data_IF_157093687435
#
_entry.id   IF_157093687435
#
_cell.length_a   1.000
_cell.length_b   1.000
_cell.length_c   1.000
_cell.angle_alpha   90.00
_cell.angle_beta   90.00
_cell.angle_gamma   90.00
#
_symmetry.space_group_name_H-M   'P 1'
#
loop_
_entity.id
_entity.type
_entity.pdbx_description
1 polymer ?
#
# COMPACT_ATOMS: atom_id res chain seq x y z
N UNK A 1 -17.45 -4.10 10.81
CA UNK A 1 -18.21 -3.76 9.06
C UNK A 1 -17.65 -2.00 9.43
N UNK A 2 -17.01 -1.58 8.60
CA UNK A 2 -16.78 -0.06 9.03
C UNK A 2 -17.44 0.00 7.02
N UNK A 3 -18.76 1.15 7.61
CA UNK A 3 -19.63 1.86 6.79
C UNK A 3 -18.67 2.87 6.38
N UNK A 4 -17.49 2.46 5.43
CA UNK A 4 -16.94 3.82 4.26
C UNK A 4 -17.96 4.17 3.07
N UNK A 5 -19.06 4.86 3.32
CA UNK A 5 -20.25 5.06 2.43
C UNK A 5 -20.64 4.32 1.09
N UNK A 6 -19.47 3.22 1.07
CA UNK A 6 -20.23 2.24 -0.54
C UNK A 6 -20.30 1.08 0.19
N UNK A 7 -21.17 0.63 1.12
CA UNK A 7 -21.90 -0.45 1.73
C UNK A 7 -21.48 -1.89 1.26
N UNK A 8 -20.07 -2.00 0.67
CA UNK A 8 -19.76 -3.60 0.74
C UNK A 8 -18.16 -4.20 0.85
N UNK A 9 -17.55 -2.79 1.88
CA UNK A 9 -16.38 -3.50 2.04
C UNK A 9 -16.11 -4.11 3.47
N UNK A 10 -15.95 -5.56 3.21
CA UNK A 10 -15.28 -5.83 4.63
C UNK A 10 -13.76 -5.93 4.90
N UNK A 11 -13.06 -5.19 6.09
CA UNK A 11 -11.91 -4.95 5.73
C UNK A 11 -11.83 -5.40 7.42
N UNK A 12 -10.35 -5.74 7.41
CA UNK A 12 -9.59 -6.59 8.32
C UNK A 12 -8.12 -5.03 8.75
N UNK A 13 -7.74 -4.91 9.63
CA UNK A 13 -6.58 -4.81 10.39
C UNK A 13 -5.57 -5.37 11.22
N UNK A 14 -4.38 -5.60 10.76
CA UNK A 14 -3.65 -6.09 11.42
C UNK A 14 -2.08 -5.61 12.26
N UNK A 15 -2.65 -5.35 13.67
CA UNK A 15 -1.41 -4.54 13.67
C UNK A 15 0.12 -5.38 14.01
N UNK A 16 0.91 -4.59 13.52
CA UNK A 16 2.54 -4.84 13.80
C UNK A 16 2.69 -5.46 15.73
N UNK A 17 3.44 -6.61 15.97
CA UNK A 17 3.75 -6.78 17.00
C UNK A 17 4.53 -5.37 17.69
N UNK A 18 5.13 -4.54 17.39
CA UNK A 18 6.12 -3.64 17.73
C UNK A 18 4.55 -2.32 18.09
N UNK A 19 3.89 -2.38 17.43
CA UNK A 19 2.67 -1.48 17.81
C UNK A 19 1.80 -2.03 18.65
N UNK A 20 2.19 -2.96 19.72
CA UNK A 20 0.99 -3.62 20.83
C UNK A 20 0.86 -2.40 21.46
N UNK A 21 -0.05 -1.96 22.27
CA UNK A 21 -0.11 -0.85 23.36
C UNK A 21 -0.07 0.72 22.86
N UNK A 22 0.35 0.86 21.48
CA UNK A 22 0.45 1.73 20.82
C UNK A 22 -0.87 2.98 20.07
N UNK A 23 -0.92 3.61 19.76
CA UNK A 23 -1.85 4.46 18.53
C UNK A 23 -1.61 3.91 16.93
N UNK A 24 -2.96 3.14 16.97
CA UNK A 24 -2.25 2.47 15.71
C UNK A 24 -2.11 3.14 14.78
N UNK A 25 -2.50 4.63 14.49
CA UNK A 25 -2.05 5.86 14.05
C UNK A 25 -0.67 6.43 13.67
N UNK A 26 0.40 5.69 14.33
CA UNK A 26 1.40 5.56 14.67
C UNK A 26 2.70 4.62 13.72
N UNK A 27 2.28 3.80 13.57
CA UNK A 27 2.43 2.37 13.03
C UNK A 27 2.12 1.83 11.73
N UNK A 28 2.51 1.36 10.62
CA UNK A 28 2.44 0.74 9.14
C UNK A 28 1.23 -0.17 9.81
N UNK A 29 0.31 -0.54 8.84
CA UNK A 29 -0.75 -1.22 8.97
C UNK A 29 -1.00 -2.06 7.69
N UNK A 30 -1.13 -3.32 8.19
CA UNK A 30 -1.01 -4.53 7.68
C UNK A 30 -3.24 -4.97 7.34
N UNK A 31 -3.48 -4.43 5.98
CA UNK A 31 -4.82 -4.70 5.99
C UNK A 31 -5.15 -5.77 5.02
N UNK A 32 -6.48 -6.35 4.75
CA UNK A 32 -7.24 -7.22 4.00
C UNK A 32 -8.61 -6.59 3.59
N UNK A 33 -8.84 -6.36 2.35
CA UNK A 33 -10.53 -5.63 2.53
C UNK A 33 -10.84 -6.92 0.88
N UNK A 34 -11.75 -6.90 1.26
CA UNK A 34 -13.12 -8.00 0.45
C UNK A 34 -13.89 -6.40 -0.32
N UNK A 35 -13.66 -6.58 -1.85
CA UNK A 35 -14.96 -5.25 -2.39
C UNK A 35 -15.47 -6.39 -3.84
N UNK A 36 -16.60 -5.80 -4.63
CA UNK A 36 -17.22 -6.56 -5.07
C UNK A 36 -16.59 -7.11 -6.52
N UNK A 37 -15.17 -6.46 -6.55
CA UNK A 37 -14.26 -6.87 -8.11
C UNK A 37 -13.35 -8.09 -7.25
N UNK A 38 -12.74 -7.73 -6.28
CA UNK A 38 -11.38 -8.02 -6.09
C UNK A 38 -11.57 -8.30 -4.37
N UNK A 39 -10.53 -9.12 -3.88
CA UNK A 39 -9.83 -9.07 -2.58
C UNK A 39 -8.71 -7.77 -3.07
N UNK A 40 -8.17 -7.52 -1.68
CA UNK A 40 -7.06 -6.38 -1.40
C UNK A 40 -6.05 -6.72 -0.31
N UNK A 41 -4.63 -7.11 -0.44
CA UNK A 41 -3.70 -7.23 0.71
C UNK A 41 -2.84 -5.88 0.43
N UNK A 42 -3.41 -4.65 1.74
CA UNK A 42 -2.50 -3.73 1.81
C UNK A 42 -1.16 -3.62 2.83
N UNK A 43 0.13 -2.92 2.54
CA UNK A 43 0.69 -2.10 3.78
C UNK A 43 0.26 -0.64 3.37
N UNK A 44 0.09 -0.23 4.75
CA UNK A 44 -0.58 1.46 4.79
C UNK A 44 0.53 1.82 5.75
N UNK A 45 1.44 3.17 4.69
CA UNK A 45 2.00 4.08 6.28
C UNK A 45 1.09 5.12 6.42
N UNK A 46 0.72 5.49 7.64
CA UNK A 46 -0.12 6.48 8.02
C UNK A 46 0.65 7.95 7.79
N UNK A 47 -0.69 8.77 7.80
CA UNK A 47 0.38 10.27 7.93
C UNK A 47 0.78 10.81 9.41
N UNK A 48 0.55 9.92 10.14
CA UNK A 48 0.21 10.01 11.82
C UNK A 48 2.24 9.54 12.21
N UNK A 49 2.50 8.41 11.26
CA UNK A 49 3.77 7.90 11.68
C UNK A 49 5.01 8.33 12.16
N UNK A 50 5.78 7.75 13.89
CA UNK A 50 6.44 8.40 14.57
C UNK A 50 7.48 7.87 13.68
N UNK A 51 8.41 8.58 13.83
CA UNK A 51 9.87 7.99 13.27
C UNK A 51 10.31 8.43 12.10
N UNK A 52 10.01 9.39 11.47
CA UNK A 52 10.76 10.55 10.22
C UNK A 52 10.56 9.97 8.81
N UNK A 53 9.73 9.13 8.91
CA UNK A 53 9.65 8.50 7.12
C UNK A 53 9.52 9.51 6.13
N UNK A 54 8.72 10.76 6.43
CA UNK A 54 8.82 11.80 5.24
C UNK A 54 9.77 12.29 5.17
N UNK A 55 11.29 12.56 6.43
CA UNK A 55 12.54 13.10 6.25
C UNK A 55 13.40 12.40 5.38
N UNK A 56 13.09 10.57 5.84
CA UNK A 56 13.65 9.93 5.11
C UNK A 56 13.53 9.84 3.86
N UNK A 57 12.48 9.73 3.26
CA UNK A 57 11.97 9.91 1.59
C UNK A 57 12.72 10.91 1.40
N UNK A 58 12.34 12.72 1.71
CA UNK A 58 12.75 13.25 1.54
C UNK A 58 14.76 13.59 1.02
N UNK A 59 15.51 12.65 2.16
CA UNK A 59 16.82 12.41 2.23
C UNK A 59 16.86 11.55 0.94
N UNK A 60 16.29 10.69 1.36
CA UNK A 60 16.56 9.26 -0.25
C UNK A 60 16.53 10.18 -1.65
N UNK A 61 15.90 11.17 -1.27
CA UNK A 61 14.95 11.87 -2.79
C UNK A 61 14.66 10.60 -3.83
N UNK A 62 13.89 10.85 -4.84
CA UNK A 62 13.60 10.53 -6.35
C UNK A 62 13.69 9.20 -6.33
N UNK A 63 15.13 8.80 -6.66
CA UNK A 63 15.91 7.89 -6.89
C UNK A 63 15.48 6.70 -5.83
N UNK A 64 16.30 7.31 -4.30
CA UNK A 64 15.82 6.13 -3.50
C UNK A 64 14.01 5.74 -3.44
N UNK A 65 13.34 6.47 -3.48
CA UNK A 65 12.15 5.85 -3.53
C UNK A 65 11.92 4.97 -4.22
N UNK A 66 12.09 5.02 -5.81
CA UNK A 66 11.92 4.16 -7.10
C UNK A 66 12.71 3.03 -6.82
N UNK A 67 14.12 3.08 -5.87
CA UNK A 67 14.85 1.80 -5.92
C UNK A 67 13.57 1.16 -4.82
N UNK A 68 13.12 1.65 -3.46
CA UNK A 68 12.38 1.15 -2.40
C UNK A 68 11.44 0.35 -3.49
N UNK A 69 10.88 1.20 -4.26
CA UNK A 69 9.32 0.75 -5.27
C UNK A 69 10.04 -0.85 -5.87
N UNK A 70 11.21 -0.91 -6.51
CA UNK A 70 11.69 -1.70 -7.68
C UNK A 70 12.20 -2.80 -6.43
N UNK A 71 12.34 -2.77 -5.45
CA UNK A 71 13.14 -3.87 -3.98
C UNK A 71 11.44 -4.48 -3.84
N UNK A 72 10.15 -4.16 -3.34
CA UNK A 72 8.97 -4.34 -3.05
C UNK A 72 8.41 -5.12 -4.62
N UNK A 73 8.68 -4.25 -5.72
CA UNK A 73 8.28 -5.12 -7.17
C UNK A 73 8.72 -6.34 -7.13
N UNK A 74 10.14 -6.60 -7.14
CA UNK A 74 10.83 -7.80 -7.24
C UNK A 74 10.46 -9.18 -6.10
N UNK A 75 10.24 -8.66 -5.11
CA UNK A 75 9.22 -9.61 -3.54
C UNK A 75 8.06 -9.75 -4.58
N UNK A 76 7.42 -8.84 -4.68
CA UNK A 76 5.60 -9.11 -5.15
C UNK A 76 5.76 -9.74 -6.34
N UNK A 77 6.83 -9.35 -7.52
CA UNK A 77 5.79 -10.52 -8.94
C UNK A 77 6.02 -11.59 -8.35
N UNK A 78 6.70 -12.69 -7.73
CA UNK A 78 6.39 -14.14 -7.30
C UNK A 78 4.82 -14.80 -6.57
N UNK A 79 4.50 -13.41 -5.68
CA UNK A 79 3.46 -13.88 -5.13
C UNK A 79 2.62 -13.18 -6.31
N UNK A 80 2.43 -12.40 -6.73
CA UNK A 80 1.59 -12.29 -8.03
C UNK A 80 1.48 -13.47 -8.95
N UNK A 81 2.37 -13.57 -9.57
CA UNK A 81 2.51 -14.95 -10.81
C UNK A 81 1.41 -15.70 -10.16
N UNK A 82 1.51 -16.40 -9.36
CA UNK A 82 0.42 -17.59 -8.87
C UNK A 82 -0.99 -17.27 -8.81
N UNK A 83 -1.37 -15.80 -9.10
CA UNK A 83 -2.62 -15.23 -8.91
C UNK A 83 -3.12 -14.33 -10.39
N UNK A 84 -3.74 -15.41 -10.96
CA UNK A 84 -3.66 -14.27 -12.36
C UNK A 84 -4.65 -13.00 -12.40
N UNK A 85 -4.35 -12.34 -12.95
CA UNK A 85 -5.20 -10.69 -12.90
C UNK A 85 -5.14 -10.07 -12.05
N UNK A 86 -3.98 -10.73 -11.11
CA UNK A 86 -3.42 -9.61 -9.68
C UNK A 86 -2.30 -8.71 -10.22
N UNK A 87 -2.40 -7.34 -9.31
CA UNK A 87 -1.49 -6.15 -9.76
C UNK A 87 -1.30 -6.26 -8.45
N UNK A 88 0.05 -5.74 -8.24
CA UNK A 88 0.80 -4.49 -7.38
C UNK A 88 0.00 -3.11 -7.55
N UNK A 89 -0.23 -2.27 -6.86
CA UNK A 89 -0.68 -0.65 -6.71
C UNK A 89 0.09 -0.14 -5.67
N UNK A 90 1.09 1.08 -5.99
CA UNK A 90 1.33 1.98 -5.12
C UNK A 90 0.39 2.96 -5.12
N UNK A 91 0.21 3.50 -4.03
CA UNK A 91 -0.53 4.88 -3.79
C UNK A 91 -0.74 5.41 -2.70
N UNK A 92 -1.33 7.02 -3.23
CA UNK A 92 -1.35 8.07 -1.46
C UNK A 92 -2.74 8.50 -1.41
N UNK A 93 -2.80 8.53 -0.50
CA UNK A 93 -4.45 8.88 -0.58
C UNK A 93 -4.72 10.12 0.31
N UNK A 94 -5.26 11.50 0.04
CA UNK A 94 -5.81 12.34 1.35
C UNK A 94 -7.17 11.94 1.58
N UNK A 95 -7.50 12.29 3.20
CA UNK A 95 -8.41 11.52 3.88
C UNK A 95 -8.90 12.80 5.36
N UNK A 96 -10.14 13.43 4.57
CA UNK A 96 -10.97 14.59 5.75
C UNK A 96 -12.12 13.58 6.43
N UNK A 97 -11.86 13.55 8.03
CA UNK A 97 -13.07 13.46 8.95
C UNK A 97 -14.20 14.62 9.30
N UNK A 98 -15.24 14.77 9.17
CA UNK A 98 -15.89 15.68 9.85
C UNK A 98 -16.15 15.28 11.19
N UNK A 99 -15.99 14.33 11.68
CA UNK A 99 -15.64 13.75 13.01
C UNK A 99 -14.86 12.59 13.68
N UNK A 100 -14.34 12.68 14.43
CA UNK A 100 -13.77 11.16 14.96
C UNK A 100 -14.27 9.73 14.99
N UNK A 101 -15.53 10.38 14.78
CA UNK A 101 -16.24 8.83 14.42
C UNK A 101 -17.10 8.96 13.03
N UNK A 102 -17.05 9.95 11.95
CA UNK A 102 -17.76 9.87 10.80
C UNK A 102 -16.46 9.19 9.88
N UNK A 103 -17.21 8.18 8.74
CA UNK A 103 -16.68 7.68 7.56
C UNK A 103 -15.91 8.55 7.17
N UNK A 104 -14.36 8.48 6.85
CA UNK A 104 -13.51 9.06 6.12
C UNK A 104 -13.93 9.47 4.67
N UNK A 105 -13.82 10.48 4.33
CA UNK A 105 -13.93 11.28 2.82
C UNK A 105 -12.75 11.50 2.12
N UNK A 106 -12.75 10.68 0.81
CA UNK A 106 -11.74 10.82 0.20
C UNK A 106 -11.53 11.97 -0.68
N UNK A 107 -10.24 12.98 -0.40
CA UNK A 107 -10.34 14.28 -0.95
C UNK A 107 -9.63 13.91 -2.62
N UNK A 108 -8.56 12.69 -2.39
CA UNK A 108 -8.08 13.12 -3.45
C UNK A 108 -7.11 11.16 -3.28
N UNK A 109 -7.09 10.40 -4.61
CA UNK A 109 -5.99 9.42 -3.95
C UNK A 109 -5.65 9.48 -6.06
N UNK A 110 -4.25 9.09 -5.86
CA UNK A 110 -3.50 8.89 -6.59
C UNK A 110 -3.20 6.92 -6.39
N UNK A 111 -3.05 6.43 -7.72
CA UNK A 111 -2.84 5.21 -7.60
C UNK A 111 -1.98 4.63 -8.98
N UNK A 112 -1.07 3.92 -8.69
CA UNK A 112 -0.24 3.67 -10.24
C UNK A 112 -0.03 2.38 -10.02
N UNK A 113 0.01 1.39 -10.96
CA UNK A 113 0.38 0.00 -11.62
C UNK A 113 2.10 0.06 -11.02
N UNK A 114 2.48 -0.73 -10.00
CA UNK A 114 3.78 -0.84 -9.80
C UNK A 114 4.66 -0.99 -11.03
N UNK A 115 4.31 -2.06 -11.67
CA UNK A 115 4.63 -2.24 -12.94
C UNK A 115 4.95 -1.22 -13.91
N UNK A 116 4.13 -0.23 -14.23
CA UNK A 116 4.80 0.92 -15.08
C UNK A 116 5.62 2.13 -14.75
N UNK A 117 5.73 1.76 -12.92
CA UNK A 117 6.67 2.58 -12.54
C UNK A 117 8.33 2.43 -12.53
N UNK A 118 8.28 0.72 -12.93
CA UNK A 118 10.05 0.63 -12.83
C UNK A 118 10.43 0.16 -14.10
N UNK A 119 11.32 0.53 -14.56
CA UNK A 119 11.91 0.53 -16.15
C UNK A 119 12.49 -1.14 -16.09
N UNK A 120 11.38 -2.26 -16.60
CA UNK A 120 12.15 -3.14 -16.73
C UNK A 120 11.90 -3.49 -18.36
N UNK A 121 12.66 -3.72 -19.28
CA UNK A 121 13.14 -3.84 -20.28
C UNK A 121 12.52 -5.68 -21.07
N UNK A 122 12.38 -6.04 -20.03
CA UNK A 122 11.47 -7.47 -20.18
C UNK A 122 10.16 -8.03 -19.88
N UNK A 123 9.94 -6.67 -19.34
CA UNK A 123 8.37 -6.55 -19.55
C UNK A 123 7.53 -6.08 -20.46
N UNK A 124 6.50 -6.61 -20.42
CA UNK A 124 5.49 -5.87 -21.62
C UNK A 124 4.78 -4.56 -21.46
N UNK A 125 4.64 -4.36 -20.27
CA UNK A 125 4.23 -3.38 -19.43
C UNK A 125 4.96 -1.78 -19.77
N UNK A 126 4.25 -0.84 -20.70
CA UNK A 126 4.87 0.35 -21.33
C UNK A 126 5.52 0.92 -19.43
N UNK A 127 6.83 1.50 -19.73
CA UNK A 127 7.25 2.68 -18.35
C UNK A 127 6.80 3.42 -18.23
N UNK A 128 5.88 4.26 -17.36
CA UNK A 128 5.24 5.50 -17.29
C UNK A 128 5.55 6.13 -15.90
N UNK A 129 7.04 6.55 -15.64
CA UNK A 129 7.43 6.85 -14.71
C UNK A 129 6.82 8.10 -13.90
N UNK A 130 6.10 8.67 -14.34
CA UNK A 130 5.67 10.19 -14.20
C UNK A 130 4.71 10.25 -12.76
N UNK A 131 3.87 8.70 -12.87
CA UNK A 131 3.10 8.50 -11.63
C UNK A 131 3.73 8.14 -10.15
N UNK A 132 4.47 7.50 -10.82
CA UNK A 132 5.98 7.47 -9.45
C UNK A 132 6.08 8.75 -8.81
N UNK A 133 6.42 9.80 -9.85
CA UNK A 133 6.86 10.99 -9.33
C UNK A 133 6.50 11.66 -8.63
N UNK A 134 4.91 11.71 -9.38
CA UNK A 134 3.82 12.46 -8.77
C UNK A 134 2.98 12.01 -7.28
N UNK A 135 3.32 10.47 -7.28
CA UNK A 135 3.14 10.15 -6.03
C UNK A 135 4.14 10.75 -4.96
N UNK A 136 5.24 10.63 -5.85
CA UNK A 136 6.65 11.14 -4.42
C UNK A 136 6.57 12.42 -4.10
N UNK A 137 6.01 13.54 -4.84
CA UNK A 137 6.12 14.87 -4.85
C UNK A 137 4.68 15.01 -3.95
N UNK A 138 3.62 14.29 -3.96
CA UNK A 138 2.87 14.73 -3.10
C UNK A 138 3.02 14.22 -2.12
N UNK A 139 4.38 13.14 -1.39
CA UNK A 139 4.14 12.78 0.24
C UNK A 139 5.28 14.05 0.63
N UNK A 140 6.49 14.28 -0.28
CA UNK A 140 7.36 15.35 0.22
C UNK A 140 6.79 16.85 0.08
N UNK A 141 5.99 17.09 -0.91
CA UNK A 141 5.33 18.31 -0.21
C UNK A 141 4.17 19.27 -0.13
N UNK A 142 3.35 18.15 -0.19
CA UNK A 142 2.26 18.31 0.56
C UNK A 142 2.28 18.46 2.22
N UNK A 143 1.69 19.02 2.95
CA UNK A 143 1.74 19.02 4.54
C UNK A 143 0.14 18.62 5.23
N UNK A 144 -0.37 18.10 3.93
CA UNK A 144 -2.01 17.59 4.39
C UNK A 144 -2.17 16.07 4.81
N UNK A 145 -3.10 15.64 5.37
CA UNK A 145 -3.27 14.14 5.91
C UNK A 145 -2.87 13.09 4.49
N UNK A 146 -1.76 13.30 4.65
CA UNK A 146 -1.55 12.15 2.65
C UNK A 146 -1.27 10.89 4.01
N UNK A 147 -1.67 9.48 3.60
CA UNK A 147 -1.34 8.25 3.79
C UNK A 147 -0.66 7.76 2.39
N UNK A 148 0.29 6.98 2.32
CA UNK A 148 0.81 5.92 1.10
C UNK A 148 0.76 4.52 1.73
N UNK A 149 0.82 3.34 0.37
CA UNK A 149 1.15 2.83 0.77
C UNK A 149 1.32 1.63 -0.48
N UNK A 150 1.39 0.76 -0.34
CA UNK A 150 1.48 -0.59 -1.59
C UNK A 150 0.60 -1.76 -1.00
N UNK A 151 -0.11 -2.11 -2.33
CA UNK A 151 -1.18 -3.23 -2.20
C UNK A 151 -1.30 -4.03 -3.53
N UNK A 152 -1.61 -5.25 -3.19
CA UNK A 152 -1.79 -6.43 -3.96
C UNK A 152 -3.08 -6.20 -4.39
N UNK A 153 -3.67 -6.25 -5.64
CA UNK A 153 -5.70 -6.57 -6.07
C UNK A 153 -5.38 -7.99 -6.36
N UNK A 154 -6.37 -8.75 -5.69
CA UNK A 154 -6.38 -10.26 -6.67
C UNK A 154 -7.84 -10.31 -6.93
N UNK A 155 -8.07 -10.97 -8.10
CA UNK A 155 -9.31 -11.18 -8.82
C UNK A 155 -9.78 -11.97 -8.64
N UNK A 156 -11.10 -12.16 -7.83
CA UNK A 156 -11.66 -13.36 -7.73
C UNK A 156 -11.87 -14.41 -8.77
N UNK A 157 -11.43 -14.36 -9.63
CA UNK A 157 -11.01 -15.30 -10.72
C UNK A 157 -9.95 -15.86 -10.66
N UNK A 158 -9.20 -15.51 -9.36
CA UNK A 158 -7.83 -16.87 -9.06
C UNK A 158 -8.62 -17.35 -8.17
N UNK A 159 -8.48 -18.83 -8.78
CA UNK A 159 -8.60 -20.24 -7.29
C UNK A 159 -7.74 -20.28 -6.21
N UNK A 160 -6.66 -19.45 -6.17
CA UNK A 160 -6.47 -19.26 -4.63
C UNK A 160 -7.32 -18.60 -3.71
N UNK A 161 -7.64 -17.33 -4.23
CA UNK A 161 -8.63 -16.58 -3.70
C UNK A 161 -9.68 -16.77 -3.39
N UNK A 162 -10.62 -17.76 -3.61
CA UNK A 162 -11.47 -18.53 -3.39
C UNK A 162 -11.33 -19.97 -2.57
N UNK A 163 -10.37 -20.15 -2.24
CA UNK A 163 -9.82 -21.10 -1.22
C UNK A 163 -9.40 -20.93 0.45
N UNK A 164 -9.54 -21.46 1.10
CA UNK A 164 -8.51 -21.16 2.45
C UNK A 164 -6.88 -20.40 2.51
N UNK A 165 -5.98 -20.98 0.94
CA UNK A 165 -5.21 -20.31 0.66
C UNK A 165 -4.87 -19.00 0.50
N UNK A 166 -6.22 -17.97 0.47
CA UNK A 166 -5.98 -16.83 0.11
C UNK A 166 -4.86 -16.18 1.76
N UNK A 167 -5.65 -16.47 2.31
CA UNK A 167 -4.73 -15.98 3.95
C UNK A 167 -3.49 -16.17 3.29
N UNK A 168 -2.66 -17.33 2.80
CA UNK A 168 -1.03 -17.28 2.36
C UNK A 168 -1.07 -16.23 1.94
N UNK A 169 -1.66 -15.93 0.65
CA UNK A 169 -1.54 -15.25 -0.36
C UNK A 169 -1.56 -13.93 0.18
N UNK A 170 -2.09 -13.49 1.28
CA UNK A 170 -2.14 -12.05 2.13
C UNK A 170 -1.22 -11.64 2.59
N UNK A 171 -0.61 -13.28 3.38
CA UNK A 171 0.64 -13.40 4.30
C UNK A 171 2.06 -12.86 3.54
N UNK A 172 1.83 -13.61 2.63
CA UNK A 172 3.10 -13.63 1.31
C UNK A 172 3.22 -12.23 1.30
N UNK A 173 1.88 -11.36 0.40
CA UNK A 173 1.90 -10.21 0.17
C UNK A 173 2.61 -8.92 1.23
N UNK A 174 1.85 -9.24 2.42
CA UNK A 174 2.80 -8.46 3.80
C UNK A 174 4.09 -8.81 3.50
N UNK A 175 4.90 -10.02 3.69
CA UNK A 175 6.23 -9.93 3.81
C UNK A 175 7.21 -9.77 2.96
N UNK A 176 6.20 -9.80 1.53
CA UNK A 176 7.19 -8.63 0.01
C UNK A 176 7.17 -7.39 0.17
N UNK A 177 6.39 -6.99 0.59
CA UNK A 177 6.24 -5.31 0.87
C UNK A 177 6.97 -4.75 2.67
N UNK A 178 7.83 -5.67 3.10
CA UNK A 178 8.08 -5.77 4.35
C UNK A 178 9.58 -4.34 4.33
N UNK A 179 10.53 -4.49 2.79
CA UNK A 179 11.03 -2.82 2.51
C UNK A 179 10.36 -1.35 3.05
N UNK A 180 9.09 -1.33 2.60
CA UNK A 180 8.52 -0.01 3.30
C UNK A 180 8.23 -0.42 4.75
N UNK A 181 8.12 -1.50 5.02
CA UNK A 181 7.64 -1.49 7.21
C UNK A 181 9.14 -0.61 7.19
N UNK A 182 10.46 -1.79 7.04
CA UNK A 182 11.37 -1.37 7.14
C UNK A 182 11.86 0.11 7.48
N UNK A 183 11.60 0.33 6.16
CA UNK A 183 11.80 2.13 5.89
C UNK A 183 11.46 2.96 6.54
N UNK A 184 9.85 2.79 6.72
CA UNK A 184 8.92 3.43 7.78
C UNK A 184 9.40 3.47 9.01
N UNK A 185 10.31 2.05 9.40
CA UNK A 185 10.62 2.02 10.85
C UNK A 185 11.98 2.15 11.63
N UNK A 186 12.58 2.49 10.41
CA UNK A 186 14.32 2.21 10.40
C UNK A 186 14.93 2.73 11.94
N UNK A 187 14.21 3.75 12.60
CA UNK A 187 14.77 4.18 14.07
C UNK A 187 13.65 4.10 14.62
N UNK A 188 12.50 3.21 15.11
CA UNK A 188 11.92 2.81 16.05
C UNK A 188 11.64 1.53 16.81
#
# INVERSE_FOLDING_TARGET
ITNDGFGAYVWDFIPLKIASGHDFIRFPHLTMSFRPQDCIAAVTIPNGISGGFRSRLKAAGLDGFIELMVSIQSRLSPVLRSSKGSRAIVYATQRHYKSQRSTPQIDGRLEADLRTCIRDNKSPVKYQPEWIESIYNVLIRKRSNIQCGVEARFSYACPIVQSPEAVDLFAETWKAVEPLISFALADA
#
